data_IF_311221505105
#
_entry.id   IF_311221505105
#
_cell.length_a   1.000
_cell.length_b   1.000
_cell.length_c   1.000
_cell.angle_alpha   90.00
_cell.angle_beta   90.00
_cell.angle_gamma   90.00
#
_symmetry.space_group_name_H-M   'P 1'
#
loop_
_entity.id
_entity.type
_entity.pdbx_description
1 polymer ?
#
# COMPACT_ATOMS: atom_id res chain seq x y z
N UNK A 1 -2.58 -30.34 -25.34
CA UNK A 1 -3.82 -29.52 -24.75
C UNK A 1 -3.74 -29.80 -23.48
N UNK A 2 -3.66 -30.17 -22.94
CA UNK A 2 -3.71 -30.68 -20.78
C UNK A 2 -2.82 -29.84 -19.97
N UNK A 3 -1.51 -29.41 -20.47
CA UNK A 3 -0.58 -28.70 -20.06
C UNK A 3 -0.34 -27.48 -19.50
N UNK A 4 -1.00 -27.36 -20.72
CA UNK A 4 -1.39 -25.42 -20.84
C UNK A 4 -2.33 -24.89 -19.42
N UNK A 5 -3.66 -25.57 -19.38
CA UNK A 5 -4.42 -25.61 -18.44
C UNK A 5 -4.11 -25.82 -17.03
N UNK A 6 -3.30 -26.52 -17.04
CA UNK A 6 -2.45 -27.09 -15.97
C UNK A 6 -2.17 -25.98 -15.29
N UNK A 7 -0.84 -25.10 -15.80
CA UNK A 7 -0.14 -24.11 -15.71
C UNK A 7 -1.02 -22.53 -15.19
N UNK A 8 -2.12 -22.43 -15.76
CA UNK A 8 -2.96 -21.96 -15.57
C UNK A 8 -3.64 -21.77 -14.68
N UNK A 9 -4.14 -23.31 -13.96
CA UNK A 9 -4.82 -23.41 -12.75
C UNK A 9 -3.62 -23.28 -11.52
N UNK A 10 -2.43 -23.66 -11.90
CA UNK A 10 -1.19 -23.10 -11.13
C UNK A 10 -1.14 -22.37 -10.39
N UNK A 11 -0.84 -21.14 -11.41
CA UNK A 11 -0.49 -19.50 -11.53
C UNK A 11 -2.02 -19.01 -10.81
N UNK A 12 -3.33 -18.96 -11.14
CA UNK A 12 -4.63 -18.90 -10.35
C UNK A 12 -4.01 -19.20 -9.00
N UNK A 13 -4.09 -20.72 -8.46
CA UNK A 13 -4.36 -20.85 -7.13
C UNK A 13 -2.95 -20.54 -6.93
N UNK A 14 -1.66 -20.28 -7.14
CA UNK A 14 -0.60 -19.57 -6.06
C UNK A 14 -0.86 -17.84 -5.59
N UNK A 15 -1.83 -16.99 -7.05
CA UNK A 15 -2.40 -16.31 -6.44
C UNK A 15 -3.09 -15.77 -5.81
N UNK A 16 -4.20 -17.08 -5.98
CA UNK A 16 -5.06 -16.90 -4.73
C UNK A 16 -5.24 -17.35 -3.14
N UNK A 17 -4.15 -17.87 -3.35
CA UNK A 17 -3.48 -18.21 -2.34
C UNK A 17 -2.61 -17.17 -1.72
N UNK A 18 -2.04 -16.59 -2.56
CA UNK A 18 -1.26 -15.08 -2.03
C UNK A 18 -2.29 -13.89 -1.37
N UNK A 19 -3.26 -13.69 -2.46
CA UNK A 19 -3.84 -12.59 -2.05
C UNK A 19 -5.12 -12.85 -1.20
N UNK A 20 -5.56 -14.23 -0.71
CA UNK A 20 -5.89 -14.41 0.73
C UNK A 20 -4.88 -14.41 1.64
N UNK A 21 -3.97 -14.93 1.78
CA UNK A 21 -2.60 -14.59 2.60
C UNK A 21 -2.53 -13.10 3.31
N UNK A 22 -2.89 -12.42 1.64
CA UNK A 22 -2.51 -10.64 2.31
C UNK A 22 -3.83 -10.29 2.64
N UNK A 23 -5.24 -10.77 2.02
CA UNK A 23 -6.16 -10.15 2.73
C UNK A 23 -7.04 -10.58 4.59
N UNK A 24 -5.91 -11.79 4.90
CA UNK A 24 -6.15 -12.33 6.08
C UNK A 24 -4.78 -11.34 7.01
N UNK A 25 -4.53 -10.86 6.19
CA UNK A 25 -3.19 -10.26 7.13
C UNK A 25 -2.61 -10.12 8.38
N UNK A 26 -2.88 -11.56 8.74
CA UNK A 26 -1.93 -12.62 9.47
C UNK A 26 -2.52 -13.84 9.17
N UNK A 27 -1.38 -15.06 9.51
CA UNK A 27 -1.67 -15.97 9.14
C UNK A 27 -2.15 -16.48 10.60
N UNK A 28 -3.25 -17.29 11.19
CA UNK A 28 -2.88 -17.39 12.44
C UNK A 28 -2.02 -18.78 12.75
N UNK A 29 -0.98 -18.19 13.10
CA UNK A 29 0.04 -18.90 13.84
C UNK A 29 1.15 -18.58 13.41
N UNK A 30 1.61 -17.56 12.30
CA UNK A 30 2.98 -17.64 11.70
C UNK A 30 2.92 -15.87 12.19
N UNK A 31 4.12 -15.35 12.13
CA UNK A 31 3.74 -13.98 12.96
C UNK A 31 4.28 -13.29 11.75
N UNK A 32 3.63 -13.12 10.50
CA UNK A 32 3.70 -13.17 9.05
C UNK A 32 3.01 -12.01 8.88
N UNK A 33 3.87 -10.61 8.66
CA UNK A 33 2.99 -9.38 8.54
C UNK A 33 2.52 -9.51 6.67
N UNK A 34 2.10 -8.59 5.98
CA UNK A 34 1.57 -8.41 4.41
C UNK A 34 2.61 -8.43 4.09
N UNK A 35 3.45 -7.28 4.55
CA UNK A 35 4.84 -7.94 3.43
C UNK A 35 5.44 -9.20 3.34
N UNK A 36 5.90 -10.06 4.59
CA UNK A 36 6.02 -11.24 4.65
C UNK A 36 5.23 -12.17 3.42
N UNK A 37 3.88 -12.38 3.75
CA UNK A 37 2.86 -12.86 3.10
C UNK A 37 3.39 -12.78 1.39
N UNK A 38 3.48 -11.25 1.05
CA UNK A 38 3.82 -11.40 -0.11
C UNK A 38 5.43 -11.67 -0.74
N UNK A 39 6.35 -11.23 -0.42
CA UNK A 39 7.35 -12.24 -0.28
C UNK A 39 7.32 -13.52 -0.65
N UNK A 40 6.55 -13.88 0.26
CA UNK A 40 6.70 -15.49 0.36
C UNK A 40 6.32 -16.28 -1.41
N UNK A 41 4.94 -15.47 -1.35
CA UNK A 41 4.03 -15.42 -3.05
C UNK A 41 5.12 -15.55 -3.87
N UNK A 42 5.41 -14.25 -3.89
CA UNK A 42 6.69 -13.85 -4.67
C UNK A 42 8.01 -14.91 -5.41
N UNK A 43 8.36 -15.76 -4.22
CA UNK A 43 9.45 -16.56 -4.06
C UNK A 43 9.08 -17.45 -4.69
N UNK A 44 7.45 -18.31 -4.25
CA UNK A 44 6.73 -19.46 -4.93
C UNK A 44 6.24 -19.26 -6.37
N UNK A 45 5.95 -18.09 -6.65
CA UNK A 45 5.95 -18.11 -8.06
C UNK A 45 7.52 -17.88 -8.89
N UNK A 46 8.49 -17.57 -8.58
CA UNK A 46 10.05 -17.57 -9.45
C UNK A 46 10.45 -18.92 -9.12
N UNK A 47 10.76 -19.47 -8.15
CA UNK A 47 11.11 -20.89 -7.95
C UNK A 47 9.83 -21.96 -8.32
N UNK A 48 9.10 -22.24 -8.67
CA UNK A 48 7.94 -22.57 -9.49
C UNK A 48 8.61 -22.60 -10.90
N UNK A 49 9.15 -21.51 -11.20
CA UNK A 49 9.43 -21.28 -13.03
C UNK A 49 8.04 -20.44 -13.81
N UNK A 50 7.27 -19.90 -12.67
CA UNK A 50 5.98 -19.64 -13.55
C UNK A 50 6.19 -18.22 -14.15
N UNK A 51 6.98 -17.65 -13.48
CA UNK A 51 7.33 -16.33 -13.92
C UNK A 51 8.98 -15.88 -14.34
N UNK A 52 9.65 -16.02 -15.53
CA UNK A 52 10.84 -15.11 -15.81
C UNK A 52 11.44 -14.59 -14.55
N UNK A 53 12.84 -14.37 -14.22
CA UNK A 53 13.37 -13.40 -13.27
C UNK A 53 13.39 -12.37 -13.84
N UNK A 54 13.59 -11.76 -14.95
CA UNK A 54 13.53 -11.08 -16.04
C UNK A 54 12.71 -10.02 -16.06
N UNK A 55 11.20 -11.02 -16.36
CA UNK A 55 9.83 -9.86 -16.29
C UNK A 55 9.65 -9.91 -15.00
N UNK A 56 9.97 -10.22 -14.19
CA UNK A 56 9.38 -10.31 -12.53
C UNK A 56 9.93 -9.00 -12.41
N UNK A 57 11.33 -8.57 -12.36
CA UNK A 57 11.77 -7.55 -11.76
C UNK A 57 11.31 -6.15 -12.69
N UNK A 58 11.18 -6.60 -14.18
CA UNK A 58 10.65 -5.66 -15.19
C UNK A 58 9.26 -4.80 -15.03
N UNK A 59 8.51 -5.75 -13.97
CA UNK A 59 6.76 -5.60 -13.86
C UNK A 59 7.13 -4.58 -12.45
N UNK A 60 8.12 -4.19 -11.62
CA UNK A 60 8.57 -3.78 -10.73
C UNK A 60 8.81 -2.31 -10.82
N UNK A 61 7.93 -1.43 -10.74
CA UNK A 61 8.10 0.06 -10.96
C UNK A 61 8.48 0.61 -10.08
N UNK A 62 9.84 1.00 -10.20
CA UNK A 62 10.53 2.03 -9.16
C UNK A 62 10.36 3.32 -9.14
N UNK A 63 9.77 3.79 -9.84
CA UNK A 63 9.00 4.85 -9.70
C UNK A 63 7.80 5.06 -8.94
N UNK A 64 6.81 4.43 -8.95
CA UNK A 64 5.78 3.78 -8.39
C UNK A 64 6.24 3.68 -6.80
N UNK A 65 7.21 2.54 -6.29
CA UNK A 65 7.96 2.44 -5.31
C UNK A 65 8.87 3.48 -4.36
N UNK A 66 9.28 4.60 -5.23
CA UNK A 66 9.99 5.81 -4.94
C UNK A 66 8.73 6.47 -4.40
N UNK A 67 7.77 7.09 -4.87
CA UNK A 67 6.92 7.93 -5.02
C UNK A 67 6.24 7.31 -3.71
N UNK A 68 5.41 5.83 -3.23
CA UNK A 68 4.73 5.96 -1.95
C UNK A 68 5.94 5.89 -1.33
N UNK A 69 6.78 5.95 -1.54
CA UNK A 69 8.24 5.66 -0.47
C UNK A 69 8.26 7.45 0.38
N UNK A 70 8.42 7.61 -0.67
CA UNK A 70 8.50 9.24 -0.15
C UNK A 70 7.22 9.91 0.52
N UNK A 71 6.39 9.38 0.13
CA UNK A 71 4.38 9.75 0.42
C UNK A 71 4.79 9.68 2.18
N UNK A 72 5.05 8.14 1.74
CA UNK A 72 5.30 7.33 3.21
C UNK A 72 6.00 8.36 4.52
N UNK A 73 7.37 8.46 4.05
CA UNK A 73 8.32 9.46 4.72
C UNK A 73 7.56 11.00 5.18
N UNK A 74 7.34 12.10 4.41
CA UNK A 74 6.71 12.89 4.31
C UNK A 74 5.05 12.84 5.37
N UNK A 75 4.52 11.76 5.16
CA UNK A 75 3.04 11.39 6.14
C UNK A 75 3.80 11.08 7.88
N UNK A 76 4.91 10.19 7.65
CA UNK A 76 5.67 10.35 8.74
C UNK A 76 5.50 11.25 9.74
N UNK A 77 6.71 11.91 8.86
CA UNK A 77 7.39 13.72 9.70
C UNK A 77 6.28 14.57 9.91
N UNK A 78 4.80 14.44 9.30
CA UNK A 78 4.14 15.15 9.76
C UNK A 78 3.34 14.63 10.88
N UNK A 79 3.18 13.26 11.24
CA UNK A 79 2.81 13.01 12.37
C UNK A 79 3.68 12.90 13.51
N UNK A 80 5.43 12.62 13.17
CA UNK A 80 6.18 12.67 14.28
C UNK A 80 6.19 14.43 14.67
N UNK A 81 6.12 15.43 13.93
CA UNK A 81 5.90 16.91 14.00
C UNK A 81 5.01 17.05 14.90
N UNK A 82 4.18 16.52 15.33
CA UNK A 82 3.14 17.14 16.60
C UNK A 82 1.74 17.73 15.90
N UNK A 83 2.10 18.27 14.59
CA UNK A 83 1.04 18.99 13.78
C UNK A 83 -0.59 18.16 14.02
N UNK A 84 -0.56 16.91 13.95
CA UNK A 84 -1.91 16.77 13.99
C UNK A 84 -1.85 16.90 15.83
N UNK A 85 -1.11 16.65 16.76
CA UNK A 85 -2.09 17.07 17.95
C UNK A 85 -2.14 18.39 18.50
N UNK A 86 -1.36 19.47 17.42
CA UNK A 86 -1.34 20.76 17.85
C UNK A 86 -3.09 21.33 16.86
N UNK A 87 -3.23 20.65 15.81
CA UNK A 87 -4.60 20.61 14.76
C UNK A 87 -5.98 20.11 15.56
N UNK A 88 -5.34 19.10 16.50
CA UNK A 88 -6.46 18.55 17.52
C UNK A 88 -6.81 19.02 18.71
N UNK A 89 -5.65 19.70 18.94
CA UNK A 89 -5.66 20.92 20.28
C UNK A 89 -6.88 21.74 20.00
N UNK A 90 -5.94 22.76 18.53
CA UNK A 90 -7.30 23.84 17.94
C UNK A 90 -8.05 23.86 17.66
N UNK A 91 -8.79 22.42 16.81
CA UNK A 91 -10.05 21.75 16.90
C UNK A 91 -10.51 21.28 17.63
N UNK A 92 -10.22 20.94 19.16
CA UNK A 92 -10.75 20.91 20.03
C UNK A 92 -11.18 22.17 20.69
N UNK A 93 -10.46 22.91 20.62
CA UNK A 93 -10.81 24.30 21.05
C UNK A 93 -12.02 25.19 20.23
N UNK A 94 -12.04 24.70 18.86
CA UNK A 94 -13.10 25.17 18.03
C UNK A 94 -14.40 23.93 17.74
N UNK A 95 -14.04 23.06 18.49
CA UNK A 95 -15.09 21.72 17.70
C UNK A 95 -15.69 21.43 19.07
N UNK A 96 -17.22 21.83 19.36
CA UNK A 96 -18.16 21.06 20.61
C UNK A 96 -18.40 19.92 20.23
N UNK A 97 -17.81 18.97 19.44
CA UNK A 97 -17.77 17.44 19.19
C UNK A 97 -16.57 16.87 18.46
N UNK A 98 -17.25 15.34 18.60
CA UNK A 98 -16.20 14.05 17.93
C UNK A 98 -15.89 14.57 16.12
N UNK A 99 -17.05 14.88 15.66
CA UNK A 99 -17.59 14.88 14.20
C UNK A 99 -16.72 16.38 13.54
N UNK A 100 -16.67 17.51 13.62
CA UNK A 100 -16.08 18.04 13.19
C UNK A 100 -14.16 18.25 13.80
N UNK A 101 -14.20 17.17 14.27
CA UNK A 101 -12.79 16.54 14.53
C UNK A 101 -12.43 16.22 13.32
N UNK A 102 -13.13 15.26 12.83
CA UNK A 102 -13.28 14.23 11.68
C UNK A 102 -12.88 15.13 10.33
N UNK A 103 -13.98 15.82 10.27
CA UNK A 103 -14.29 16.86 9.26
C UNK A 103 -13.06 17.62 9.10
N UNK A 104 -12.30 18.19 10.05
CA UNK A 104 -11.03 18.68 9.70
C UNK A 104 -10.11 18.26 9.02
N UNK A 105 -9.90 16.88 10.17
CA UNK A 105 -8.74 16.24 9.33
C UNK A 105 -8.74 15.65 7.81
N UNK A 106 -9.96 15.36 7.32
CA UNK A 106 -10.42 14.71 6.19
C UNK A 106 -10.20 16.28 5.15
N UNK A 107 -11.02 17.39 5.38
CA UNK A 107 -10.51 18.44 4.76
C UNK A 107 -8.59 18.95 4.50
N UNK A 108 -8.47 18.53 5.83
CA UNK A 108 -6.92 19.08 5.53
C UNK A 108 -6.18 18.05 4.94
N UNK A 109 -6.49 16.72 5.55
CA UNK A 109 -5.68 15.55 3.97
C UNK A 109 -6.31 15.71 2.65
N UNK A 110 -7.59 16.02 2.64
CA UNK A 110 -8.34 16.22 1.45
C UNK A 110 -7.54 17.23 0.75
N UNK A 111 -7.24 18.09 1.00
CA UNK A 111 -6.14 19.80 0.25
C UNK A 111 -5.53 19.42 0.03
N UNK A 112 -4.77 18.62 0.92
CA UNK A 112 -3.17 17.92 0.64
C UNK A 112 -2.88 16.89 -0.20
N UNK A 113 -4.42 15.99 0.13
CA UNK A 113 -4.05 15.24 -0.94
C UNK A 113 -4.41 15.34 -2.25
N UNK A 114 -5.37 16.51 -2.82
CA UNK A 114 -5.15 17.59 -3.99
C UNK A 114 -3.43 17.88 -3.29
N UNK A 115 -3.45 18.95 -4.89
CA UNK A 115 -1.80 19.75 -4.00
C UNK A 115 -0.71 18.44 -4.14
N UNK A 116 -0.86 17.55 -4.01
CA UNK A 116 0.56 16.57 -3.56
C UNK A 116 0.13 15.39 -4.80
N UNK A 117 -1.25 14.82 -5.11
CA UNK A 117 -1.12 14.08 -6.46
C UNK A 117 -1.98 14.62 -7.76
N UNK A 118 -2.48 16.06 -7.76
CA UNK A 118 -2.61 16.79 -8.73
C UNK A 118 -1.31 17.61 -9.40
N UNK A 119 -0.20 17.91 -8.42
CA UNK A 119 0.80 18.84 -9.41
C UNK A 119 1.57 17.61 -10.36
N UNK A 120 0.78 16.60 -10.67
CA UNK A 120 1.31 16.26 -12.26
C UNK A 120 0.84 16.76 -13.65
N UNK A 121 0.11 17.90 -13.23
CA UNK A 121 -0.69 18.25 -14.67
C UNK A 121 0.27 19.55 -15.07
N UNK A 122 1.93 19.75 -14.78
CA UNK A 122 2.95 20.81 -15.16
C UNK A 122 4.31 20.58 -15.96
N UNK A 123 4.23 19.30 -16.38
CA UNK A 123 5.47 18.76 -16.98
C UNK A 123 5.18 18.29 -18.20
N UNK A 124 5.42 19.26 -19.48
CA UNK A 124 5.74 18.54 -20.95
C UNK A 124 6.86 17.64 -20.88
#
# INVERSE_FOLDING_TARGET
MRSTELHHLLILAVFAASYLGLGLGRLPGLRVDRTGVAIIGASVMVVAGLLPWDDAVRSVDAHTLVLLFGMMIVAGYLRLSGFFGLVTLWAMRQARGPRSLLAAIVAAAGVLSALFVTTSSAWC
#
